data_IF_963079855651
#
_entry.id   IF_963079855651
#
_cell.length_a   1.000
_cell.length_b   1.000
_cell.length_c   1.000
_cell.angle_alpha   90.00
_cell.angle_beta   90.00
_cell.angle_gamma   90.00
#
_symmetry.space_group_name_H-M   'P 1'
#
loop_
_entity.id
_entity.type
_entity.pdbx_description
1 polymer ?
#
# COMPACT_ATOMS: atom_id res chain seq x y z
N UNK A 1 8.31 -4.08 -46.01
CA UNK A 1 7.25 -5.39 -45.24
C UNK A 1 8.27 -6.36 -45.08
N UNK A 2 7.92 -6.23 -43.77
CA UNK A 2 9.01 -7.14 -42.52
C UNK A 2 8.13 -8.48 -42.89
N UNK A 3 8.90 -9.85 -43.24
CA UNK A 3 8.13 -11.01 -42.70
C UNK A 3 7.95 -11.45 -41.12
N UNK A 4 6.25 -11.58 -41.00
CA UNK A 4 6.61 -11.81 -39.61
C UNK A 4 6.67 -13.75 -39.77
N UNK A 5 7.74 -13.93 -39.05
CA UNK A 5 7.81 -15.13 -38.63
C UNK A 5 6.59 -16.20 -38.12
N UNK A 6 6.06 -16.81 -39.45
CA UNK A 6 4.67 -17.77 -38.75
C UNK A 6 5.00 -18.78 -38.07
N UNK A 7 5.30 -18.89 -37.12
CA UNK A 7 5.32 -20.14 -36.01
C UNK A 7 4.64 -20.78 -35.92
N UNK A 8 4.32 -22.09 -36.50
CA UNK A 8 3.00 -22.69 -35.89
C UNK A 8 3.11 -23.30 -34.66
N UNK A 9 2.35 -23.35 -33.63
CA UNK A 9 2.04 -23.72 -32.17
C UNK A 9 0.94 -24.13 -31.60
N UNK A 10 0.43 -24.86 -31.02
CA UNK A 10 0.08 -25.34 -30.49
C UNK A 10 -1.27 -24.48 -29.67
N UNK A 11 -0.45 -23.50 -29.01
CA UNK A 11 -1.47 -22.21 -29.30
C UNK A 11 -2.32 -21.09 -30.07
N UNK A 12 -2.34 -21.16 -31.34
CA UNK A 12 -2.78 -20.81 -32.59
C UNK A 12 -4.59 -21.29 -32.24
N UNK A 13 -4.54 -22.23 -32.12
CA UNK A 13 -5.82 -22.54 -31.80
C UNK A 13 -7.24 -21.94 -30.43
N UNK A 14 -6.35 -21.30 -29.99
CA UNK A 14 -7.43 -20.80 -29.16
C UNK A 14 -7.74 -21.82 -27.87
N UNK A 15 -6.82 -22.58 -27.98
CA UNK A 15 -6.66 -23.99 -26.86
C UNK A 15 -6.95 -24.07 -25.33
N UNK A 16 -6.58 -23.00 -24.54
CA UNK A 16 -6.86 -22.10 -23.71
C UNK A 16 -8.80 -21.49 -23.69
N UNK A 17 -9.67 -21.76 -22.50
CA UNK A 17 -10.62 -21.19 -22.52
C UNK A 17 -10.81 -20.17 -22.08
N UNK A 18 -12.04 -19.41 -21.72
CA UNK A 18 -12.13 -18.04 -21.09
C UNK A 18 -10.76 -17.70 -20.56
N UNK A 19 -10.54 -16.76 -22.12
CA UNK A 19 -9.16 -15.70 -22.40
C UNK A 19 -8.00 -16.63 -21.51
N UNK A 20 -8.04 -17.33 -21.11
CA UNK A 20 -6.38 -18.49 -20.73
C UNK A 20 -5.43 -18.04 -21.95
N UNK A 21 -4.74 -17.74 -21.30
CA UNK A 21 -3.21 -16.88 -21.60
C UNK A 21 -2.17 -18.73 -21.89
N UNK A 22 -2.29 -18.79 -23.29
CA UNK A 22 -1.52 -19.89 -23.61
C UNK A 22 -0.22 -20.32 -23.79
N UNK A 23 0.38 -21.35 -23.24
CA UNK A 23 1.97 -21.04 -22.97
C UNK A 23 2.56 -22.19 -23.49
N UNK A 24 3.29 -22.62 -24.61
CA UNK A 24 4.07 -23.40 -25.12
C UNK A 24 5.03 -23.49 -24.22
N UNK A 25 5.46 -25.35 -23.79
CA UNK A 25 6.79 -25.74 -23.28
C UNK A 25 7.97 -25.39 -23.91
N UNK A 26 8.16 -25.21 -25.13
CA UNK A 26 9.52 -24.94 -26.19
C UNK A 26 8.90 -24.39 -27.21
N UNK A 27 8.85 -22.95 -28.12
CA UNK A 27 8.81 -22.17 -28.34
C UNK A 27 9.17 -22.41 -30.12
N UNK A 28 10.09 -23.30 -30.13
CA UNK A 28 10.90 -23.59 -31.72
C UNK A 28 9.58 -25.03 -32.23
N UNK A 29 9.22 -25.86 -31.59
CA UNK A 29 8.49 -27.00 -31.78
C UNK A 29 7.62 -27.75 -30.51
N UNK A 30 6.51 -27.14 -30.25
CA UNK A 30 5.70 -27.68 -29.14
C UNK A 30 4.69 -27.90 -30.27
N UNK A 31 4.08 -29.18 -30.25
CA UNK A 31 2.66 -29.53 -30.64
C UNK A 31 2.05 -30.55 -30.09
N UNK A 32 2.71 -30.61 -28.79
CA UNK A 32 1.65 -31.75 -28.08
C UNK A 32 1.80 -31.12 -26.29
N UNK A 33 2.35 -30.39 -26.25
CA UNK A 33 2.92 -30.18 -24.59
C UNK A 33 2.63 -28.33 -24.81
N UNK A 34 1.18 -27.72 -23.72
CA UNK A 34 1.14 -26.58 -23.53
C UNK A 34 0.53 -26.52 -21.82
N UNK A 35 0.59 -25.27 -21.59
CA UNK A 35 0.20 -24.55 -20.14
C UNK A 35 -0.94 -23.72 -20.14
N UNK A 36 -1.68 -23.67 -20.19
CA UNK A 36 -2.41 -22.02 -19.85
C UNK A 36 -2.45 -21.58 -18.13
N UNK A 37 -2.31 -20.55 -18.72
CA UNK A 37 -2.40 -19.07 -17.86
C UNK A 37 -3.65 -18.93 -17.34
N UNK A 38 -4.53 -19.49 -16.22
CA UNK A 38 -5.54 -19.04 -16.10
C UNK A 38 -6.06 -17.33 -15.77
N UNK A 39 -7.12 -16.36 -15.93
CA UNK A 39 -7.51 -15.42 -15.93
C UNK A 39 -7.96 -15.88 -14.09
N UNK A 40 -8.14 -14.90 -13.46
CA UNK A 40 -8.90 -14.31 -11.70
C UNK A 40 -10.25 -14.91 -11.94
N UNK A 41 -11.03 -16.25 -11.43
CA UNK A 41 -12.05 -16.86 -11.30
C UNK A 41 -12.29 -17.99 -12.26
N UNK A 42 -10.78 -18.29 -13.28
CA UNK A 42 -10.88 -19.69 -13.91
C UNK A 42 -10.28 -20.58 -13.09
N UNK A 43 -10.41 -21.85 -13.56
CA UNK A 43 -9.08 -23.05 -13.17
C UNK A 43 -9.51 -23.80 -13.88
N UNK A 44 -8.62 -25.08 -13.74
CA UNK A 44 -7.97 -25.97 -14.71
C UNK A 44 -7.59 -25.93 -15.38
N UNK A 45 -6.81 -27.00 -16.47
CA UNK A 45 -6.23 -27.07 -17.35
C UNK A 45 -5.71 -26.55 -18.82
N UNK A 46 -6.76 -26.14 -18.79
CA UNK A 46 -7.69 -25.35 -19.96
C UNK A 46 -8.51 -24.32 -19.42
N UNK A 47 -8.27 -23.82 -18.52
CA UNK A 47 -9.47 -22.84 -18.05
C UNK A 47 -10.58 -22.61 -17.78
N UNK A 48 -10.88 -24.18 -18.33
CA UNK A 48 -12.65 -24.60 -18.16
C UNK A 48 -13.25 -24.35 -16.79
N UNK A 49 -12.71 -24.33 -15.75
CA UNK A 49 -13.59 -24.50 -14.71
C UNK A 49 -13.60 -22.90 -14.24
N UNK A 50 -14.96 -22.58 -13.62
CA UNK A 50 -15.45 -21.58 -12.97
C UNK A 50 -15.26 -21.51 -11.65
N UNK A 51 -14.41 -20.63 -11.24
CA UNK A 51 -13.94 -20.84 -9.50
C UNK A 51 -15.17 -20.57 -8.61
N UNK A 52 -15.11 -20.37 -7.46
CA UNK A 52 -16.64 -20.01 -6.65
C UNK A 52 -15.79 -18.67 -6.17
N UNK A 53 -16.57 -18.15 -6.42
CA UNK A 53 -16.25 -16.06 -6.28
C UNK A 53 -16.88 -15.74 -4.85
N UNK A 54 -16.28 -15.71 -4.00
CA UNK A 54 -16.87 -14.66 -2.02
C UNK A 54 -16.30 -13.46 -2.15
N UNK A 55 -17.59 -12.75 -2.03
CA UNK A 55 -17.33 -11.20 -1.75
C UNK A 55 -17.57 -10.94 -0.35
N UNK A 56 -16.41 -10.67 0.27
CA UNK A 56 -16.50 -10.35 2.02
C UNK A 56 -17.22 -8.85 1.80
N UNK A 57 -17.63 -8.62 2.89
CA UNK A 57 -18.11 -7.22 3.17
C UNK A 57 -17.80 -6.92 4.64
N UNK A 58 -17.21 -5.59 4.92
CA UNK A 58 -17.08 -5.58 6.28
C UNK A 58 -17.95 -4.41 7.36
N UNK A 59 -18.74 -4.69 8.38
CA UNK A 59 -20.11 -4.56 9.34
C UNK A 59 -20.08 -3.89 10.47
N UNK A 60 -19.71 -2.75 10.96
CA UNK A 60 -18.72 -2.50 12.46
C UNK A 60 -17.68 -2.85 12.76
N UNK A 61 -16.65 -3.33 11.89
CA UNK A 61 -15.51 -3.64 12.01
C UNK A 61 -14.81 -2.49 11.30
N UNK A 62 -13.65 -1.87 11.58
CA UNK A 62 -13.04 -1.83 10.93
C UNK A 62 -11.75 -2.35 10.19
N UNK A 63 -12.30 -1.59 8.53
CA UNK A 63 -11.39 -2.74 7.43
C UNK A 63 -10.36 -2.76 7.94
N UNK A 64 -9.60 -3.73 7.67
CA UNK A 64 -8.01 -3.75 8.09
C UNK A 64 -6.79 -3.56 6.39
N UNK A 65 -5.83 -3.33 6.38
CA UNK A 65 -5.03 -3.17 5.38
C UNK A 65 -4.85 -4.58 4.81
N UNK A 66 -5.01 -5.61 5.21
CA UNK A 66 -4.99 -6.68 4.67
C UNK A 66 -5.73 -7.97 5.12
N UNK A 67 -6.76 -8.79 4.67
CA UNK A 67 -7.22 -9.88 4.97
C UNK A 67 -6.70 -11.78 4.76
N UNK A 68 -6.29 -11.98 5.69
CA UNK A 68 -6.03 -13.60 5.31
C UNK A 68 -7.28 -14.16 5.42
N UNK A 69 -7.64 -15.19 4.69
CA UNK A 69 -8.74 -16.32 4.47
C UNK A 69 -8.60 -17.47 4.51
N UNK A 70 -8.91 -18.20 5.58
CA UNK A 70 -8.93 -19.69 5.52
C UNK A 70 -10.04 -20.65 4.94
N UNK A 71 -9.82 -21.22 3.78
CA UNK A 71 -10.69 -22.13 3.83
C UNK A 71 -10.34 -23.76 4.28
N UNK A 72 -11.26 -24.15 4.93
CA UNK A 72 -11.34 -25.35 5.51
C UNK A 72 -12.03 -26.65 4.52
N UNK A 73 -11.18 -27.93 4.13
CA UNK A 73 -12.43 -28.59 3.60
C UNK A 73 -12.12 -30.02 4.46
N UNK A 74 -13.32 -30.31 4.93
CA UNK A 74 -13.84 -31.34 5.73
C UNK A 74 -13.34 -32.53 4.72
N UNK A 75 -12.83 -33.74 4.68
CA UNK A 75 -12.61 -34.69 3.84
C UNK A 75 -13.99 -35.72 4.78
N UNK A 76 -14.77 -36.29 4.16
CA UNK A 76 -15.70 -37.98 4.40
C UNK A 76 -14.57 -38.70 4.65
N UNK A 77 -14.82 -39.30 5.36
CA UNK A 77 -14.02 -40.68 6.35
C UNK A 77 -13.66 -41.91 4.77
N UNK A 78 -13.05 -41.69 3.80
CA UNK A 78 -12.47 -42.82 2.75
C UNK A 78 -11.77 -43.80 3.57
N UNK A 79 -12.39 -44.72 3.36
CA UNK A 79 -11.63 -46.09 3.87
C UNK A 79 -10.00 -46.11 3.98
N UNK A 80 -9.51 -45.53 3.33
CA UNK A 80 -8.20 -45.79 2.69
C UNK A 80 -7.01 -44.63 3.27
N UNK A 81 -7.67 -43.12 4.19
CA UNK A 81 -7.36 -41.95 4.49
C UNK A 81 -6.83 -42.26 6.05
N UNK A 82 -5.69 -42.29 6.19
CA UNK A 82 -5.07 -42.92 7.60
C UNK A 82 -5.79 -41.32 8.69
N UNK A 83 -5.80 -40.65 8.21
CA UNK A 83 -5.91 -39.24 8.92
C UNK A 83 -6.89 -38.26 8.29
N UNK A 84 -8.11 -38.27 8.73
CA UNK A 84 -9.25 -37.39 8.26
C UNK A 84 -9.49 -36.59 8.47
N UNK A 85 -8.28 -35.66 8.90
CA UNK A 85 -8.05 -34.45 9.17
C UNK A 85 -8.20 -33.31 8.15
N UNK A 86 -9.02 -32.29 8.63
CA UNK A 86 -9.56 -31.23 7.81
C UNK A 86 -8.54 -30.55 7.45
N UNK A 87 -8.39 -30.30 6.05
CA UNK A 87 -7.26 -29.53 5.30
C UNK A 87 -7.64 -28.18 5.27
N UNK A 88 -6.77 -27.36 5.19
CA UNK A 88 -6.78 -25.56 5.51
C UNK A 88 -5.91 -25.59 4.02
N UNK A 89 -6.44 -24.42 3.28
CA UNK A 89 -6.09 -23.88 2.26
C UNK A 89 -5.85 -22.21 3.01
N UNK A 90 -4.82 -21.23 2.91
CA UNK A 90 -5.06 -20.00 2.94
C UNK A 90 -5.34 -19.52 1.65
N UNK A 91 -5.89 -18.15 1.35
CA UNK A 91 -5.22 -17.08 0.44
C UNK A 91 -5.14 -15.49 1.74
N UNK A 92 -4.68 -14.65 1.02
CA UNK A 92 -4.76 -12.94 1.49
C UNK A 92 -5.05 -12.45 0.23
N UNK A 93 -5.26 -11.06 0.90
CA UNK A 93 -5.53 -9.67 -0.11
C UNK A 93 -5.05 -8.75 0.40
N UNK A 94 -4.25 -8.07 -0.18
CA UNK A 94 -4.06 -5.97 0.12
C UNK A 94 -5.10 -5.97 0.36
N UNK A 95 -6.13 -4.88 1.21
CA UNK A 95 -7.15 -4.41 0.93
C UNK A 95 -7.13 -2.77 0.68
N UNK A 96 -7.57 -2.09 -0.14
CA UNK A 96 -7.19 -0.62 -0.35
C UNK A 96 -8.03 0.20 0.37
N UNK A 97 -7.62 1.22 0.54
CA UNK A 97 -8.16 2.23 1.60
C UNK A 97 -9.96 2.72 1.57
N UNK A 98 -10.63 2.02 0.38
CA UNK A 98 -11.43 3.00 -0.40
C UNK A 98 -12.28 0.96 -1.05
N UNK A 99 -11.80 -0.46 -0.03
CA UNK A 99 -12.46 -1.39 -0.63
C UNK A 99 -13.60 -1.64 0.78
N UNK A 100 -14.41 -1.60 0.12
CA UNK A 100 -15.54 -1.96 1.73
C UNK A 100 -15.93 -3.11 1.18
N UNK A 101 -15.52 -4.21 0.34
CA UNK A 101 -15.61 -5.22 0.08
C UNK A 101 -14.51 -6.00 -0.85
N UNK A 102 -14.39 -7.16 -0.52
CA UNK A 102 -12.76 -8.18 -0.92
C UNK A 102 -13.24 -9.02 -1.89
N UNK A 103 -13.20 -9.12 -2.70
CA UNK A 103 -12.76 -10.74 -3.73
C UNK A 103 -12.13 -11.43 -3.82
N UNK A 104 -12.73 -12.81 -3.59
CA UNK A 104 -12.00 -14.08 -3.72
C UNK A 104 -12.39 -14.82 -4.92
N UNK A 105 -11.62 -15.84 -5.21
CA UNK A 105 -11.77 -16.73 -6.34
C UNK A 105 -11.06 -18.45 -5.31
N UNK A 106 -11.73 -19.26 -5.39
CA UNK A 106 -11.93 -20.17 -4.88
C UNK A 106 -11.60 -21.42 -5.73
N UNK A 107 -10.96 -22.34 -6.19
CA UNK A 107 -10.99 -23.38 -6.89
C UNK A 107 -10.96 -25.13 -6.14
N UNK A 108 -10.65 -24.97 -5.46
CA UNK A 108 -11.33 -26.06 -4.21
C UNK A 108 -12.03 -26.30 -3.53
N UNK A 109 -12.84 -27.41 -3.05
CA UNK A 109 -14.11 -27.64 -2.29
C UNK A 109 -13.61 -27.15 -0.96
N UNK A 110 -14.53 -26.49 -0.13
CA UNK A 110 -14.31 -25.89 1.21
C UNK A 110 -15.51 -26.12 1.98
N UNK A 111 -15.58 -26.11 3.00
CA UNK A 111 -17.04 -26.24 3.92
C UNK A 111 -16.83 -25.05 5.24
N UNK A 112 -15.73 -24.91 5.62
CA UNK A 112 -15.91 -23.77 6.69
C UNK A 112 -15.04 -22.97 5.90
N UNK A 113 -15.37 -21.30 5.95
CA UNK A 113 -14.49 -20.20 5.68
C UNK A 113 -14.08 -19.28 6.72
N UNK A 114 -13.11 -19.08 6.98
CA UNK A 114 -12.39 -17.79 8.38
C UNK A 114 -11.69 -16.95 8.14
N UNK A 115 -12.70 -15.82 7.84
CA UNK A 115 -11.28 -14.44 7.56
C UNK A 115 -10.68 -13.80 8.87
N UNK A 116 -9.52 -14.30 8.73
CA UNK A 116 -8.47 -13.66 10.25
C UNK A 116 -8.01 -12.15 9.70
N UNK A 117 -8.17 -11.53 10.72
CA UNK A 117 -8.03 -9.76 11.45
C UNK A 117 -7.02 -9.76 12.08
N UNK A 118 -5.02 -9.41 12.00
CA UNK A 118 -4.38 -10.11 13.08
C UNK A 118 -4.83 -11.05 13.77
N UNK A 119 -5.01 -11.03 14.98
CA UNK A 119 -5.24 -12.23 15.74
C UNK A 119 -6.66 -12.73 16.14
N UNK A 120 -7.80 -12.11 15.63
CA UNK A 120 -9.08 -12.27 15.22
C UNK A 120 -9.78 -13.03 14.03
N UNK A 121 -10.76 -14.04 14.89
CA UNK A 121 -11.12 -14.80 13.58
C UNK A 121 -12.29 -14.86 13.36
N UNK A 122 -12.94 -14.97 12.34
CA UNK A 122 -14.52 -14.37 12.00
C UNK A 122 -15.05 -15.74 11.16
N UNK A 123 -15.74 -16.64 11.36
CA UNK A 123 -16.60 -17.46 10.60
C UNK A 123 -17.33 -16.59 9.60
N UNK A 124 -17.19 -16.61 8.31
CA UNK A 124 -17.94 -15.85 7.39
C UNK A 124 -18.94 -16.80 6.59
N UNK A 125 -17.80 -18.57 6.47
CA UNK A 125 -19.08 -19.37 5.60
C UNK A 125 -18.91 -20.69 6.28
N UNK A 126 -20.44 -20.87 6.19
CA UNK A 126 -20.33 -22.60 7.03
C UNK A 126 -21.77 -22.99 6.14
N UNK A 127 -20.97 -24.49 5.22
CA UNK A 127 -21.96 -25.11 4.64
C UNK A 127 -21.75 -26.53 4.61
N UNK A 128 -22.51 -27.23 4.10
CA UNK A 128 -23.07 -28.77 4.75
C UNK A 128 -22.43 -29.46 3.08
N UNK A 129 -22.66 -29.05 1.99
CA UNK A 129 -22.70 -29.60 0.35
C UNK A 129 -21.73 -28.16 0.09
N UNK A 130 -20.46 -28.41 -0.38
CA UNK A 130 -20.09 -27.55 -1.46
C UNK A 130 -20.68 -27.70 -2.84
N UNK A 131 -20.76 -26.11 -3.27
CA UNK A 131 -21.46 -25.72 -4.63
C UNK A 131 -20.27 -25.59 -5.60
N UNK A 132 -19.62 -26.27 -6.69
CA UNK A 132 -19.02 -25.39 -7.64
C UNK A 132 -19.65 -24.15 -8.23
N UNK A 133 -18.83 -23.41 -8.35
CA UNK A 133 -19.07 -22.04 -9.41
C UNK A 133 -20.53 -20.94 -8.81
N UNK A 134 -20.64 -21.12 -8.02
CA UNK A 134 -21.48 -20.51 -7.06
C UNK A 134 -20.96 -18.63 -6.60
N UNK A 135 -21.40 -18.08 -6.42
CA UNK A 135 -20.96 -16.31 -6.09
C UNK A 135 -22.25 -16.39 -4.32
N UNK A 136 -20.76 -16.23 -3.60
CA UNK A 136 -21.15 -16.53 -2.07
C UNK A 136 -20.41 -14.94 -1.94
N UNK A 137 -21.85 -14.25 -1.45
CA UNK A 137 -21.78 -12.64 -0.37
C UNK A 137 -21.66 -13.23 1.11
N UNK A 138 -20.20 -13.19 1.53
CA UNK A 138 -20.91 -13.22 3.27
C UNK A 138 -20.13 -11.27 4.00
N UNK A 139 -20.30 -11.33 5.13
CA UNK A 139 -19.90 -10.06 6.18
C UNK A 139 -18.94 -10.87 7.54
N UNK A 140 -18.04 -9.62 7.27
CA UNK A 140 -16.84 -9.41 8.64
C UNK A 140 -17.96 -9.02 9.64
N UNK A 141 -18.80 -9.08 10.73
CA UNK A 141 -19.05 -8.30 11.53
C UNK A 141 -19.05 -9.05 13.24
N UNK A 142 -19.58 -8.31 13.90
CA UNK A 142 -19.73 -9.21 15.46
C UNK A 142 -20.07 -10.61 15.73
N UNK A 143 -21.11 -10.65 15.24
CA UNK A 143 -22.26 -11.86 14.75
C UNK A 143 -21.31 -13.48 14.72
N UNK A 144 -20.25 -12.50 13.58
CA UNK A 144 -19.69 -13.91 12.99
C UNK A 144 -17.76 -13.91 13.47
N UNK A 145 -17.66 -13.32 14.68
CA UNK A 145 -16.49 -13.06 15.11
C UNK A 145 -16.33 -14.58 16.62
N UNK A 146 -15.28 -15.17 16.37
CA UNK A 146 -14.78 -16.39 16.97
C UNK A 146 -14.19 -15.69 18.11
N UNK A 147 -14.68 -15.65 19.22
CA UNK A 147 -13.82 -14.93 20.55
C UNK A 147 -12.93 -16.11 20.93
N UNK A 148 -11.73 -15.48 21.20
CA UNK A 148 -11.02 -16.38 22.59
C UNK A 148 -11.31 -17.10 23.62
N UNK A 149 -10.99 -18.27 23.83
CA UNK A 149 -11.25 -19.09 24.93
C UNK A 149 -11.29 -18.43 26.60
N UNK A 150 -10.07 -17.16 26.73
CA UNK A 150 -10.29 -16.64 28.06
C UNK A 150 -11.08 -15.25 27.74
N UNK A 151 -12.00 -15.52 26.85
CA UNK A 151 -13.18 -14.08 26.99
C UNK A 151 -14.70 -15.21 27.63
N UNK A 152 -14.31 -16.19 27.65
CA UNK A 152 -15.64 -17.31 27.66
C UNK A 152 -15.31 -17.80 29.07
N UNK A 153 -14.46 -17.89 29.56
CA UNK A 153 -14.16 -18.31 31.14
C UNK A 153 -13.00 -18.06 31.62
N UNK A 154 -13.73 -18.26 33.24
CA UNK A 154 -12.74 -17.58 34.25
C UNK A 154 -11.56 -18.71 34.02
N UNK A 155 -10.35 -17.54 34.94
CA UNK A 155 -9.04 -18.16 34.46
C UNK A 155 -8.50 -19.14 35.01
N UNK A 156 -9.13 -19.76 36.35
CA UNK A 156 -9.45 -21.46 36.60
C UNK A 156 -9.46 -22.10 35.53
N UNK A 157 -10.41 -22.02 35.06
CA UNK A 157 -10.67 -23.18 33.53
C UNK A 157 -9.58 -22.95 32.52
N UNK A 158 -9.05 -21.63 32.44
CA UNK A 158 -8.08 -21.35 31.40
C UNK A 158 -6.63 -21.85 31.58
N UNK A 159 -6.03 -22.07 32.87
CA UNK A 159 -5.27 -22.59 33.43
C UNK A 159 -4.65 -24.12 33.56
N UNK A 160 -6.42 -24.79 33.15
CA UNK A 160 -6.00 -26.14 32.98
C UNK A 160 -5.53 -26.41 31.91
N UNK A 161 -4.68 -27.97 32.07
CA UNK A 161 -4.59 -28.62 30.46
C UNK A 161 -5.65 -28.58 29.38
N UNK A 162 -5.04 -28.73 27.89
CA UNK A 162 -6.23 -28.33 26.98
C UNK A 162 -7.06 -29.48 26.90
N UNK A 163 -6.40 -31.11 27.30
CA UNK A 163 -7.84 -32.12 27.61
C UNK A 163 -8.75 -32.15 28.33
N UNK A 164 -8.10 -31.52 29.74
CA UNK A 164 -9.39 -30.85 30.37
C UNK A 164 -10.48 -29.54 30.78
N UNK A 165 -9.47 -28.37 29.47
CA UNK A 165 -10.51 -27.79 29.25
C UNK A 165 -11.30 -27.96 28.30
N UNK A 166 -11.23 -28.88 27.02
CA UNK A 166 -12.00 -29.39 26.51
C UNK A 166 -13.58 -29.98 26.85
N UNK A 167 -13.33 -30.39 28.21
CA UNK A 167 -14.82 -31.10 28.99
C UNK A 167 -15.39 -29.73 28.86
N UNK A 168 -15.22 -28.11 29.00
CA UNK A 168 -15.86 -27.78 29.04
C UNK A 168 -16.45 -26.61 27.98
N UNK A 169 -16.07 -27.42 26.87
CA UNK A 169 -15.84 -26.55 25.69
C UNK A 169 -17.57 -26.10 25.17
N UNK A 170 -18.24 -27.56 25.31
CA UNK A 170 -20.18 -27.73 25.46
C UNK A 170 -20.88 -26.85 26.19
N UNK A 171 -19.93 -26.83 27.70
CA UNK A 171 -20.86 -25.37 28.38
C UNK A 171 -20.79 -24.19 27.89
N UNK A 172 -19.67 -23.77 27.15
CA UNK A 172 -19.40 -22.17 26.60
C UNK A 172 -20.70 -21.94 25.61
N UNK A 173 -20.89 -23.39 24.62
CA UNK A 173 -21.85 -23.11 23.53
C UNK A 173 -23.21 -22.88 24.44
N UNK A 174 -23.51 -23.70 25.55
CA UNK A 174 -24.52 -23.65 26.30
C UNK A 174 -25.54 -22.15 26.66
N UNK A 175 -24.11 -21.88 27.53
CA UNK A 175 -23.45 -20.67 28.22
C UNK A 175 -24.28 -19.21 27.33
N UNK A 176 -23.88 -19.37 26.21
CA UNK A 176 -23.66 -17.95 25.03
C UNK A 176 -24.84 -18.78 24.14
N UNK A 177 -25.67 -18.13 24.13
CA UNK A 177 -26.50 -18.73 22.79
C UNK A 177 -26.16 -18.05 21.52
N UNK A 178 -25.69 -16.66 21.35
CA UNK A 178 -25.24 -16.33 19.94
C UNK A 178 -23.84 -16.64 19.87
N UNK A 179 -23.08 -17.45 20.65
CA UNK A 179 -21.79 -18.24 19.94
C UNK A 179 -21.69 -19.04 18.59
N UNK A 180 -21.18 -18.62 17.49
CA UNK A 180 -21.43 -19.74 16.50
C UNK A 180 -20.43 -20.60 16.40
N UNK A 181 -18.78 -19.48 16.96
CA UNK A 181 -17.50 -20.14 17.07
C UNK A 181 -16.65 -19.92 18.08
N UNK A 182 -15.71 -20.64 18.68
CA UNK A 182 -14.72 -19.82 19.31
C UNK A 182 -13.32 -20.32 19.47
N UNK A 183 -12.90 -19.86 19.68
CA UNK A 183 -11.17 -20.40 19.40
C UNK A 183 -9.80 -20.31 20.87
N UNK A 184 -9.74 -21.56 20.97
CA UNK A 184 -8.32 -22.03 22.10
C UNK A 184 -6.70 -21.81 21.33
N UNK A 185 -6.23 -21.05 21.45
CA UNK A 185 -4.57 -20.38 21.04
C UNK A 185 -3.53 -21.73 20.79
N UNK A 186 -4.26 -22.40 21.55
CA UNK A 186 -3.06 -23.45 21.85
C UNK A 186 -3.73 -24.74 20.80
N UNK A 187 -4.41 -25.35 20.14
CA UNK A 187 -4.76 -26.18 19.48
C UNK A 187 -5.88 -26.41 18.33
N UNK A 188 -7.39 -25.76 19.43
CA UNK A 188 -8.76 -25.93 18.60
C UNK A 188 -9.58 -24.82 18.53
N UNK A 189 -9.63 -25.26 17.43
CA UNK A 189 -11.26 -24.05 16.68
C UNK A 189 -12.30 -25.42 16.57
N UNK A 190 -13.23 -24.36 17.46
CA UNK A 190 -14.41 -24.93 17.87
C UNK A 190 -15.72 -24.25 17.13
N UNK A 191 -16.87 -25.04 16.86
CA UNK A 191 -18.00 -24.40 16.21
C UNK A 191 -19.46 -24.94 17.75
N UNK A 192 -19.92 -24.04 17.29
CA UNK A 192 -21.42 -24.32 18.21
C UNK A 192 -22.24 -24.70 17.24
N UNK A 193 -22.91 -26.11 17.30
CA UNK A 193 -23.88 -27.07 16.89
C UNK A 193 -25.68 -26.40 17.26
N UNK A 194 -26.16 -26.60 16.56
CA UNK A 194 -27.90 -26.31 16.91
C UNK A 194 -27.96 -26.63 18.18
N UNK A 195 -27.82 -28.01 18.41
CA UNK A 195 -27.65 -28.27 19.71
C UNK A 195 -27.28 -28.00 21.47
N UNK A 196 -26.28 -27.05 20.73
CA UNK A 196 -25.13 -25.99 21.47
C UNK A 196 -24.06 -27.32 22.11
N UNK A 197 -23.32 -28.42 21.34
CA UNK A 197 -22.75 -28.85 21.64
C UNK A 197 -21.58 -28.11 20.99
N UNK A 198 -20.16 -28.09 21.13
CA UNK A 198 -18.96 -27.88 20.74
C UNK A 198 -18.07 -28.87 20.12
N UNK A 199 -18.00 -28.75 18.26
CA UNK A 199 -17.50 -29.58 17.69
C UNK A 199 -16.30 -28.97 17.24
N UNK A 200 -15.05 -29.60 17.76
CA UNK A 200 -13.44 -28.72 17.65
C UNK A 200 -12.62 -29.85 16.98
N UNK A 201 -12.13 -28.55 15.68
CA UNK A 201 -11.13 -29.67 15.05
C UNK A 201 -9.74 -28.83 15.43
N UNK A 202 -8.73 -29.41 15.17
CA UNK A 202 -7.10 -28.97 15.36
C UNK A 202 -7.12 -27.81 14.32
N UNK A 203 -6.81 -26.75 14.58
CA UNK A 203 -6.70 -25.56 13.77
C UNK A 203 -4.98 -25.46 14.56
N UNK A 204 -3.92 -25.02 13.76
CA UNK A 204 -2.79 -24.51 13.87
C UNK A 204 -3.06 -23.16 13.68
N UNK A 205 -2.88 -22.06 14.65
CA UNK A 205 -2.99 -20.97 14.72
C UNK A 205 -1.51 -19.76 14.63
N UNK A 206 -0.16 -20.88 14.63
CA UNK A 206 0.91 -20.60 14.39
C UNK A 206 1.45 -20.74 13.12
N UNK A 207 0.96 -21.31 12.17
CA UNK A 207 1.09 -21.79 10.86
C UNK A 207 2.41 -20.71 10.40
N UNK A 208 3.83 -21.13 10.50
CA UNK A 208 5.04 -19.91 9.63
C UNK A 208 5.16 -20.57 8.24
N UNK A 209 5.15 -19.61 7.47
CA UNK A 209 5.55 -19.95 6.19
C UNK A 209 6.86 -19.43 5.86
N UNK A 210 7.76 -20.53 5.32
CA UNK A 210 8.99 -20.31 5.49
C UNK A 210 9.33 -19.86 3.54
N UNK A 211 8.57 -19.83 3.02
CA UNK A 211 8.22 -19.10 1.94
C UNK A 211 9.82 -18.97 1.01
N UNK A 212 9.64 -20.49 0.58
CA UNK A 212 10.74 -21.24 0.23
C UNK A 212 12.09 -21.16 0.75
N UNK A 213 12.22 -20.49 1.92
CA UNK A 213 13.68 -20.02 2.39
C UNK A 213 14.11 -18.72 2.19
N UNK A 214 13.78 -18.13 0.79
CA UNK A 214 13.96 -16.83 0.10
C UNK A 214 13.63 -15.69 1.34
N UNK A 215 14.67 -14.91 1.42
CA UNK A 215 13.95 -13.62 2.65
C UNK A 215 13.33 -12.69 0.72
N UNK A 216 12.08 -13.52 0.46
CA UNK A 216 11.40 -12.99 -0.68
C UNK A 216 10.80 -11.26 0.32
N UNK A 217 10.59 -11.06 1.70
CA UNK A 217 10.19 -10.06 1.89
C UNK A 217 10.72 -9.23 2.24
N UNK A 218 11.44 -7.91 2.46
CA UNK A 218 12.35 -7.62 2.66
C UNK A 218 12.37 -6.45 4.14
N UNK A 219 13.03 -5.95 4.76
CA UNK A 219 12.72 -5.21 5.37
C UNK A 219 12.03 -5.65 6.53
N UNK A 220 12.08 -7.21 7.06
CA UNK A 220 11.43 -7.82 8.24
C UNK A 220 9.97 -7.56 7.95
N UNK A 221 9.57 -8.02 6.52
CA UNK A 221 8.22 -7.88 6.40
C UNK A 221 7.75 -9.18 7.18
N UNK A 222 6.30 -9.70 7.25
CA UNK A 222 5.87 -10.73 7.60
C UNK A 222 5.40 -11.44 5.91
N UNK A 223 5.78 -12.88 6.07
CA UNK A 223 5.41 -13.69 4.52
C UNK A 223 4.61 -14.72 5.03
N UNK A 224 3.45 -14.53 4.19
CA UNK A 224 2.54 -15.60 3.61
C UNK A 224 1.96 -16.30 2.56
N UNK A 225 1.99 -17.10 2.12
CA UNK A 225 1.97 -18.54 1.18
C UNK A 225 0.76 -19.20 1.36
N UNK A 226 0.24 -19.26 0.46
CA UNK A 226 -1.70 -20.23 -0.31
C UNK A 226 -1.20 -21.77 0.49
N UNK A 227 -0.15 -22.35 0.23
CA UNK A 227 0.11 -23.85 0.60
C UNK A 227 1.29 -24.01 1.11
N UNK A 228 1.50 -24.83 2.20
CA UNK A 228 2.72 -24.82 3.27
C UNK A 228 4.09 -25.71 2.05
N UNK A 229 2.79 -26.97 1.27
CA UNK A 229 4.40 -27.72 0.42
C UNK A 229 4.71 -27.22 -0.59
N UNK A 230 3.60 -27.05 -1.36
CA UNK A 230 3.72 -26.47 -3.02
C UNK A 230 2.95 -24.94 -3.02
N UNK A 231 3.40 -23.99 -2.55
CA UNK A 231 3.03 -22.36 -2.60
C UNK A 231 3.16 -22.24 -4.23
N UNK A 232 1.57 -21.46 -4.92
CA UNK A 232 1.96 -21.02 -6.19
C UNK A 232 1.65 -19.32 -6.27
N UNK A 233 1.34 -18.50 -4.85
CA UNK A 233 1.19 -17.38 -4.03
C UNK A 233 1.82 -16.98 -2.96
N UNK A 234 2.50 -15.99 -3.14
CA UNK A 234 3.32 -15.39 -2.10
C UNK A 234 2.86 -13.80 -1.63
N UNK A 235 2.72 -13.80 -0.16
CA UNK A 235 2.27 -11.98 -0.01
C UNK A 235 3.58 -11.86 0.87
N UNK A 236 3.69 -10.42 0.94
CA UNK A 236 4.62 -9.61 1.82
C UNK A 236 3.45 -8.23 2.35
N UNK A 237 3.54 -8.81 3.91
CA UNK A 237 3.01 -7.81 4.58
C UNK A 237 3.78 -6.65 5.22
N UNK A 238 3.69 -5.63 4.81
CA UNK A 238 4.79 -4.37 5.30
C UNK A 238 4.29 -4.16 6.50
N UNK A 239 5.64 -3.74 7.27
CA UNK A 239 5.20 -2.75 8.22
C UNK A 239 5.22 -1.36 7.56
N UNK A 240 4.49 -0.27 8.95
CA UNK A 240 4.48 0.60 8.75
C UNK A 240 5.50 1.69 7.79
N UNK A 241 5.52 2.27 6.47
CA UNK A 241 6.16 3.19 6.42
C UNK A 241 6.44 2.26 5.27
N UNK A 242 6.67 0.84 4.98
CA UNK A 242 7.08 0.25 4.06
C UNK A 242 6.62 0.25 3.02
N UNK A 243 6.61 -0.25 1.66
CA UNK A 243 5.81 -0.25 1.03
C UNK A 243 6.39 -1.22 -0.39
N UNK A 244 5.51 -1.28 -1.47
CA UNK A 244 5.56 -2.36 -2.92
C UNK A 244 5.47 -4.13 -2.76
N UNK A 245 5.24 -4.63 -3.40
CA UNK A 245 4.73 -5.92 -3.34
C UNK A 245 5.72 -7.00 -2.37
N UNK A 246 7.30 -6.25 -2.42
CA UNK A 246 8.24 -7.05 -1.43
C UNK A 246 8.54 -6.19 -0.29
N UNK A 247 7.89 -5.24 -0.16
CA UNK A 247 8.09 -4.08 0.80
C UNK A 247 9.27 -3.39 0.89
N UNK A 248 9.81 -3.60 -0.18
CA UNK A 248 11.46 -3.17 -0.62
C UNK A 248 11.37 -1.58 -0.57
N UNK A 249 10.40 -0.49 -0.74
CA UNK A 249 10.22 0.75 -0.51
C UNK A 249 10.28 1.19 0.91
N UNK A 250 10.87 2.30 1.22
CA UNK A 250 10.67 3.05 2.87
C UNK A 250 10.44 4.56 2.41
N UNK A 251 9.51 4.89 3.40
CA UNK A 251 9.63 6.74 3.50
C UNK A 251 10.28 6.77 4.85
N UNK A 252 10.89 5.97 5.53
CA UNK A 252 11.39 6.76 7.19
C UNK A 252 12.57 7.54 6.96
N UNK A 253 13.50 7.75 5.36
CA UNK A 253 14.31 7.90 5.48
C UNK A 253 13.95 9.18 5.31
N UNK A 254 12.48 9.96 4.54
CA UNK A 254 12.52 11.16 4.19
C UNK A 254 11.39 11.74 5.06
N UNK A 255 11.80 13.37 4.95
CA UNK A 255 10.67 14.15 5.46
C UNK A 255 9.56 13.94 4.77
N UNK A 256 8.12 14.40 5.69
CA UNK A 256 6.57 13.85 5.07
C UNK A 256 6.73 14.34 3.63
N UNK A 257 6.64 13.62 2.79
CA UNK A 257 6.55 13.97 1.19
C UNK A 257 4.72 13.95 1.04
N UNK A 258 4.55 14.86 0.14
CA UNK A 258 3.39 14.93 -0.58
C UNK A 258 2.89 13.86 -0.87
N UNK A 259 3.79 13.04 -1.59
CA UNK A 259 3.34 11.83 -2.41
C UNK A 259 3.20 10.60 -1.35
N UNK A 260 3.69 10.39 -0.23
CA UNK A 260 3.88 9.53 0.86
C UNK A 260 2.03 9.73 1.25
N UNK A 261 2.34 11.66 1.75
CA UNK A 261 0.85 11.79 2.56
C UNK A 261 -0.94 11.30 1.71
N UNK A 262 -0.48 11.67 0.29
CA UNK A 262 -1.23 11.92 -0.56
C UNK A 262 -1.91 10.77 -1.83
N UNK A 263 -0.43 10.34 -2.43
CA UNK A 263 -0.43 9.35 -3.30
C UNK A 263 -1.76 8.06 -2.99
N UNK A 264 -1.31 7.69 -1.66
CA UNK A 264 -2.45 6.42 -1.49
C UNK A 264 -3.84 6.78 -1.72
N UNK A 265 -3.89 7.82 -1.31
CA UNK A 265 -5.01 8.62 -1.17
C UNK A 265 -6.15 9.13 -2.61
N UNK A 266 -4.98 9.19 -3.28
CA UNK A 266 -5.92 9.14 -4.80
C UNK A 266 -6.14 7.62 -5.51
N UNK A 267 -7.52 7.81 -6.07
CA UNK A 267 -7.98 6.18 -6.71
C UNK A 267 -6.91 6.43 -7.65
N UNK A 268 -6.81 5.55 -8.84
CA UNK A 268 -6.54 5.62 -10.32
C UNK A 268 -7.60 5.26 -10.92
N UNK A 269 -8.02 6.16 -12.32
CA UNK A 269 -8.69 5.48 -13.49
C UNK A 269 -9.97 6.50 -12.62
N UNK A 270 -10.15 7.36 -11.55
CA UNK A 270 -11.09 8.08 -11.06
C UNK A 270 -11.13 9.83 -11.42
N UNK A 271 -12.21 10.19 -11.94
CA UNK A 271 -12.05 11.71 -11.85
C UNK A 271 -12.32 12.35 -10.95
N UNK A 272 -11.79 13.91 -10.51
CA UNK A 272 -11.21 14.52 -9.44
C UNK A 272 -12.71 14.49 -8.17
N UNK A 273 -13.65 14.58 -9.08
CA UNK A 273 -15.43 14.72 -8.49
C UNK A 273 -15.49 13.45 -7.27
N UNK A 274 -15.35 12.13 -8.04
CA UNK A 274 -15.45 11.53 -7.56
C UNK A 274 -14.48 10.70 -6.04
N UNK A 275 -13.41 11.24 -6.40
CA UNK A 275 -12.19 11.20 -5.51
C UNK A 275 -12.74 11.07 -4.06
N UNK A 276 -11.83 10.65 -3.10
CA UNK A 276 -12.25 10.87 -1.37
C UNK A 276 -12.07 12.30 -0.96
N UNK A 277 -12.76 12.43 0.01
CA UNK A 277 -12.67 13.69 0.85
C UNK A 277 -11.86 14.18 0.93
N UNK A 278 -10.25 13.14 1.37
CA UNK A 278 -9.58 14.15 2.25
C UNK A 278 -8.50 14.68 0.63
N UNK A 279 -8.72 14.11 -0.65
CA UNK A 279 -7.78 14.44 -1.81
C UNK A 279 -8.99 16.05 -2.55
N UNK A 280 -10.47 16.37 -1.88
CA UNK A 280 -10.84 17.09 -2.14
C UNK A 280 -10.48 18.31 -1.59
N UNK A 281 -10.53 18.49 0.03
CA UNK A 281 -9.65 18.94 0.76
C UNK A 281 -8.57 19.49 0.95
N UNK A 282 -7.67 18.60 0.50
CA UNK A 282 -6.13 18.61 -0.41
C UNK A 282 -5.97 19.48 -0.69
N UNK A 283 -6.67 19.56 -2.42
CA UNK A 283 -7.08 20.42 -2.96
C UNK A 283 -7.31 21.87 -3.24
N UNK A 284 -8.40 22.18 -2.29
CA UNK A 284 -9.20 23.36 -1.64
C UNK A 284 -8.13 23.84 -0.68
N UNK A 285 -7.24 23.44 0.75
CA UNK A 285 -6.24 23.73 0.73
C UNK A 285 -5.14 24.56 0.06
N UNK A 286 -4.56 23.75 -0.90
CA UNK A 286 -3.56 24.36 -1.46
C UNK A 286 -3.82 25.13 -2.60
N UNK A 287 -5.12 25.01 -3.21
CA UNK A 287 -5.57 26.78 -3.72
C UNK A 287 -5.70 27.65 -2.87
N UNK A 288 -6.05 27.95 -1.87
CA UNK A 288 -6.25 29.03 -0.96
C UNK A 288 -4.65 29.64 -0.79
N UNK A 289 -3.76 28.41 -0.04
CA UNK A 289 -2.18 28.89 0.29
C UNK A 289 -1.60 29.58 -1.25
N UNK A 290 -2.11 28.71 -2.83
CA UNK A 290 -1.79 29.73 -3.84
C UNK A 290 -2.32 31.12 -3.82
N UNK A 291 -3.50 31.17 -3.98
CA UNK A 291 -3.77 32.39 -3.75
C UNK A 291 -3.42 33.72 -2.84
N UNK A 292 -3.25 33.34 -1.66
CA UNK A 292 -2.44 33.94 -0.06
C UNK A 292 -1.28 34.26 -0.75
N UNK A 293 -0.58 33.21 -0.76
CA UNK A 293 1.08 33.40 -1.33
C UNK A 293 1.49 34.10 -2.11
N UNK A 294 0.38 34.33 -3.81
CA UNK A 294 0.94 35.11 -5.03
C UNK A 294 0.49 36.34 -4.54
N UNK A 295 -0.58 36.88 -3.69
CA UNK A 295 -1.04 37.78 -3.35
C UNK A 295 -0.11 38.80 -2.34
N UNK A 296 0.71 38.02 -1.18
CA UNK A 296 1.24 38.10 -0.34
C UNK A 296 2.88 38.60 -1.04
N UNK A 297 3.10 37.66 -1.62
CA UNK A 297 4.53 37.77 -2.76
C UNK A 297 4.28 38.98 -3.78
N UNK A 298 4.09 39.53 -4.18
CA UNK A 298 3.51 40.12 -4.93
C UNK A 298 3.50 41.55 -4.03
N UNK A 299 2.60 41.49 -2.98
CA UNK A 299 3.07 43.18 -2.43
C UNK A 299 4.18 43.29 -1.96
N UNK A 300 4.70 41.90 -1.46
CA UNK A 300 6.39 42.51 -0.75
C UNK A 300 7.20 42.39 -1.78
N UNK A 301 7.12 41.93 -3.18
CA UNK A 301 8.41 42.83 -4.22
C UNK A 301 8.10 43.85 -4.23
N UNK A 302 6.35 44.56 -4.91
CA UNK A 302 6.32 46.01 -4.79
C UNK A 302 7.03 46.95 -4.01
N UNK A 303 6.53 46.31 -2.51
CA UNK A 303 7.10 47.27 -1.35
C UNK A 303 8.78 46.95 -1.31
N UNK A 304 9.31 46.45 -1.35
CA UNK A 304 10.99 45.56 -1.10
C UNK A 304 11.66 45.78 -2.83
N UNK A 305 10.68 46.73 -3.47
CA UNK A 305 11.47 46.76 -4.82
C UNK A 305 11.49 48.61 -4.67
N UNK A 306 10.98 49.16 -3.28
CA UNK A 306 10.97 50.90 -3.87
C UNK A 306 13.14 50.82 -2.72
N UNK A 307 13.51 51.85 -3.40
CA UNK A 307 14.75 52.86 -3.15
C UNK A 307 15.01 52.86 -2.07
N UNK A 308 14.46 53.34 -1.15
CA UNK A 308 14.69 53.24 0.69
C UNK A 308 14.66 52.08 1.34
N UNK A 309 13.59 50.55 0.86
CA UNK A 309 14.17 49.48 1.62
C UNK A 309 15.19 48.75 0.48
N UNK A 310 15.78 49.14 -0.58
CA UNK A 310 17.33 49.00 -0.66
C UNK A 310 18.11 49.14 -0.52
N UNK A 311 18.70 50.36 0.41
CA UNK A 311 19.90 51.13 1.08
C UNK A 311 20.67 49.97 1.59
N UNK A 312 20.04 49.03 2.21
CA UNK A 312 20.84 47.66 3.34
C UNK A 312 21.07 46.46 2.11
N UNK A 313 22.06 45.92 2.37
CA UNK A 313 21.85 44.54 1.84
C UNK A 313 20.84 43.39 2.47
N UNK A 314 20.38 43.55 4.06
CA UNK A 314 18.81 43.12 4.29
C UNK A 314 18.13 42.98 3.14
N UNK A 315 17.48 44.17 2.78
CA UNK A 315 16.26 44.29 1.62
C UNK A 315 17.06 44.08 0.67
N UNK A 316 18.06 43.29 -0.12
CA UNK A 316 17.93 42.88 -1.52
C UNK A 316 17.81 41.03 -0.74
N UNK A 317 17.94 41.02 0.40
CA UNK A 317 18.04 39.22 0.29
C UNK A 317 16.65 39.26 0.95
N UNK A 318 15.76 40.31 1.51
CA UNK A 318 14.18 39.95 1.27
C UNK A 318 13.85 39.94 -0.11
N UNK A 319 13.98 40.63 -1.08
CA UNK A 319 13.64 40.79 -2.11
C UNK A 319 13.48 39.87 -2.77
N UNK A 320 15.03 39.15 -2.92
CA UNK A 320 15.09 37.48 -3.23
C UNK A 320 14.56 36.58 -2.75
N UNK A 321 13.93 36.28 -1.61
CA UNK A 321 13.34 35.42 -0.72
C UNK A 321 11.98 35.91 -1.38
N UNK A 322 10.96 36.61 -1.33
CA UNK A 322 9.70 37.28 -2.06
C UNK A 322 9.77 36.44 -3.63
N UNK A 323 11.01 36.17 -4.13
CA UNK A 323 10.80 35.64 -5.13
C UNK A 323 10.82 34.10 -5.61
N UNK A 324 11.68 34.18 -4.56
CA UNK A 324 11.99 32.84 -4.16
C UNK A 324 10.76 31.81 -3.57
N UNK A 325 9.75 32.70 -3.06
CA UNK A 325 8.67 32.38 -2.17
C UNK A 325 7.69 32.35 -3.36
N UNK A 326 7.48 32.75 -3.85
CA UNK A 326 6.63 32.97 -5.20
C UNK A 326 6.67 31.71 -6.13
N UNK A 327 8.12 31.59 -6.33
CA UNK A 327 8.70 30.50 -7.42
C UNK A 327 8.15 28.97 -6.22
N UNK A 328 8.17 28.77 -5.49
CA UNK A 328 8.19 27.89 -3.95
C UNK A 328 6.84 27.56 -3.87
N UNK A 329 5.67 28.13 -4.09
CA UNK A 329 4.14 27.82 -3.81
C UNK A 329 3.42 27.50 -5.51
N UNK A 330 4.40 28.38 -6.36
CA UNK A 330 4.02 27.63 -7.99
C UNK A 330 4.80 26.24 -8.44
N UNK A 331 5.34 26.13 -7.88
CA UNK A 331 5.97 24.66 -8.19
C UNK A 331 5.61 23.92 -6.91
N UNK A 332 5.21 23.93 -5.83
CA UNK A 332 4.32 22.87 -4.72
C UNK A 332 2.78 23.34 -5.64
N UNK A 333 2.57 23.72 -6.00
CA UNK A 333 0.85 23.67 -6.92
C UNK A 333 1.02 22.97 -8.04
N UNK A 334 2.29 22.93 -8.74
CA UNK A 334 2.56 22.09 -10.06
C UNK A 334 2.39 20.81 -9.44
N UNK A 335 3.60 20.53 -8.00
CA UNK A 335 3.58 19.11 -8.09
C UNK A 335 2.50 18.60 -7.85
N UNK A 336 1.52 18.67 -6.98
CA UNK A 336 0.18 18.62 -6.29
C UNK A 336 -0.70 18.17 -7.55
N UNK A 337 -0.75 18.99 -8.67
CA UNK A 337 -1.48 18.72 -10.12
C UNK A 337 -0.85 17.78 -10.99
N UNK A 338 0.31 17.57 -11.15
CA UNK A 338 1.41 16.60 -11.28
C UNK A 338 1.08 15.26 -10.83
N UNK A 339 0.93 15.14 -9.27
CA UNK A 339 0.58 14.02 -8.54
C UNK A 339 -0.43 13.67 -8.78
N UNK A 340 -1.67 14.20 -9.16
CA UNK A 340 -3.17 13.98 -9.53
C UNK A 340 -3.07 13.25 -10.82
N UNK A 341 -2.29 14.00 -11.07
CA UNK A 341 -2.60 13.24 -13.20
C UNK A 341 -1.74 12.12 -13.54
N UNK A 342 -0.59 12.01 -12.87
CA UNK A 342 -0.37 10.87 -12.54
C UNK A 342 -0.77 9.91 -12.41
N UNK A 343 -1.31 9.86 -10.75
CA UNK A 343 -2.21 8.84 -10.44
C UNK A 343 -3.58 8.71 -10.73
N UNK A 344 -3.99 9.29 -11.22
CA UNK A 344 -5.17 9.16 -12.14
C UNK A 344 -5.06 7.98 -13.20
N UNK A 345 -3.85 8.23 -14.08
CA UNK A 345 -3.33 7.60 -14.73
C UNK A 345 -3.63 8.41 -16.36
N UNK A 346 -3.98 9.67 -16.52
CA UNK A 346 -4.48 10.44 -17.05
C UNK A 346 -2.94 10.61 -18.60
N UNK A 347 -1.83 10.58 -17.68
CA UNK A 347 -0.36 10.47 -18.50
C UNK A 347 0.35 9.22 -18.32
N UNK A 348 0.39 8.71 -19.19
CA UNK A 348 1.13 6.63 -19.53
C UNK A 348 2.40 7.60 -20.06
N UNK A 349 2.87 8.22 -20.53
CA UNK A 349 4.02 8.85 -21.04
C UNK A 349 5.10 8.69 -20.12
N UNK A 350 5.81 7.32 -20.12
CA UNK A 350 6.64 7.22 -19.12
C UNK A 350 7.92 8.10 -18.65
N UNK A 351 8.50 8.66 -20.01
CA UNK A 351 9.25 9.48 -19.94
C UNK A 351 9.51 10.97 -19.16
N UNK A 352 8.24 11.33 -19.77
CA UNK A 352 7.30 12.52 -19.18
C UNK A 352 7.31 12.83 -17.47
N UNK A 353 6.83 11.21 -16.83
CA UNK A 353 6.48 11.14 -16.00
C UNK A 353 8.16 10.96 -15.19
N UNK A 354 8.59 10.63 -15.54
CA UNK A 354 10.56 10.16 -14.89
C UNK A 354 10.90 11.89 -14.94
N UNK A 355 10.74 12.50 -16.08
CA UNK A 355 11.78 14.31 -16.00
C UNK A 355 10.67 14.72 -14.83
N UNK A 356 9.53 15.14 -14.77
CA UNK A 356 8.45 15.79 -14.16
C UNK A 356 8.88 15.53 -12.39
N UNK A 357 9.08 14.12 -12.42
CA UNK A 357 9.48 13.55 -11.06
C UNK A 357 10.73 14.22 -10.81
N UNK A 358 11.62 14.13 -11.29
CA UNK A 358 13.00 14.98 -11.08
C UNK A 358 13.15 16.01 -10.89
N UNK A 359 12.54 16.62 -12.20
CA UNK A 359 12.59 18.47 -11.63
C UNK A 359 11.71 18.92 -11.09
N UNK A 360 10.49 18.79 -10.78
CA UNK A 360 9.88 19.53 -9.67
C UNK A 360 10.18 19.30 -8.29
N UNK A 361 11.15 18.10 -8.08
CA UNK A 361 10.78 17.70 -6.81
C UNK A 361 12.26 18.32 -6.21
N UNK A 362 13.39 18.34 -7.31
CA UNK A 362 14.70 18.97 -7.22
C UNK A 362 14.66 20.41 -7.01
N UNK A 363 13.57 21.22 -8.40
CA UNK A 363 13.62 22.52 -8.06
C UNK A 363 12.48 23.15 -6.75
N UNK A 364 11.65 22.26 -6.34
CA UNK A 364 11.31 22.66 -4.76
C UNK A 364 11.89 22.30 -3.93
N UNK A 365 13.00 21.55 -3.46
CA UNK A 365 13.59 21.38 -2.49
C UNK A 365 14.53 22.51 -2.65
N UNK A 366 15.63 22.58 -3.92
CA UNK A 366 16.55 23.66 -4.10
C UNK A 366 15.69 25.35 -3.57
N UNK A 367 14.52 25.43 -3.87
CA UNK A 367 14.11 27.10 -3.50
C UNK A 367 13.78 26.99 -1.86
N UNK A 368 13.20 26.00 -1.25
CA UNK A 368 12.95 25.92 0.15
C UNK A 368 14.15 26.17 0.82
N UNK A 369 15.47 25.37 0.15
CA UNK A 369 17.01 25.47 1.00
C UNK A 369 17.26 26.81 0.79
N UNK A 370 17.61 27.74 -0.24
CA UNK A 370 17.58 28.97 -0.91
C UNK A 370 17.25 29.49 0.51
N UNK A 371 15.91 29.76 0.51
CA UNK A 371 14.93 30.36 1.24
C UNK A 371 15.26 30.44 2.83
N UNK A 372 15.46 29.55 2.99
CA UNK A 372 16.69 29.42 4.50
C UNK A 372 17.57 29.76 4.84
N UNK A 373 18.65 29.80 3.99
CA UNK A 373 19.77 30.67 4.06
C UNK A 373 19.56 32.14 3.85
N UNK A 374 18.79 32.57 3.07
CA UNK A 374 18.20 34.00 2.97
C UNK A 374 17.95 34.23 3.91
N UNK A 375 17.00 33.69 4.57
CA UNK A 375 16.02 33.80 6.48
C UNK A 375 17.49 34.44 7.10
N UNK A 376 18.36 33.29 7.07
CA UNK A 376 19.51 33.23 8.22
C UNK A 376 20.16 34.75 7.56
N UNK A 377 20.72 34.77 6.24
CA UNK A 377 21.22 35.86 5.77
C UNK A 377 20.95 37.52 6.67
N UNK A 378 19.41 37.10 6.67
CA UNK A 378 18.64 38.27 7.09
C UNK A 378 18.83 38.94 8.56
N UNK A 379 19.21 37.37 9.35
CA UNK A 379 19.06 37.53 10.89
C UNK A 379 20.32 38.32 10.96
N UNK A 380 21.52 37.40 10.49
CA UNK A 380 22.99 37.78 10.50
C UNK A 380 23.56 38.79 10.21
N UNK A 381 22.40 39.77 9.14
CA UNK A 381 22.59 41.06 8.43
C UNK A 381 22.47 41.96 9.54
N UNK A 382 20.88 41.82 10.48
CA UNK A 382 20.41 42.63 11.34
C UNK A 382 21.03 42.60 12.55
N UNK A 383 21.88 41.57 12.88
CA UNK A 383 22.74 41.21 13.89
C UNK A 383 24.02 42.05 14.04
N UNK A 384 24.77 42.33 12.67
CA UNK A 384 26.02 43.18 12.42
C UNK A 384 25.50 44.76 12.55
N UNK A 385 24.75 45.13 11.74
CA UNK A 385 23.74 46.06 11.38
C UNK A 385 23.65 47.06 12.93
N UNK A 386 23.64 46.17 13.76
CA UNK A 386 23.14 46.41 15.58
C UNK A 386 24.36 46.73 16.25
N UNK A 387 25.25 45.49 16.03
CA UNK A 387 26.88 45.69 16.84
C UNK A 387 27.72 46.99 16.41
N UNK A 388 27.89 46.95 15.43
CA UNK A 388 28.48 47.65 14.32
C UNK A 388 28.38 49.67 14.35
N UNK A 389 26.97 49.61 14.40
CA UNK A 389 26.32 50.90 14.58
C UNK A 389 26.63 52.16 13.35
N UNK A 390 27.41 53.05 14.25
CA UNK A 390 28.27 53.72 13.35
C UNK A 390 29.10 53.75 12.36
N UNK A 391 29.87 52.69 12.31
CA UNK A 391 31.20 51.23 11.35
C UNK A 391 30.69 50.95 10.48
N UNK A 392 28.81 51.11 10.28
CA UNK A 392 28.31 49.69 9.34
C UNK A 392 28.32 50.27 7.97
N UNK A 393 29.59 49.56 7.20
CA UNK A 393 29.67 50.24 5.80
C UNK A 393 28.32 49.62 4.78
N UNK A 394 27.17 50.37 4.84
CA UNK A 394 25.70 50.28 3.53
C UNK A 394 26.64 49.63 2.06
N UNK A 395 27.32 50.77 1.64
CA UNK A 395 27.77 50.33 0.29
C UNK A 395 28.73 49.12 0.32
N UNK A 396 29.70 48.17 1.15
CA UNK A 396 30.08 47.36 1.43
C UNK A 396 29.56 45.97 1.48
N UNK A 397 28.25 46.40 2.56
CA UNK A 397 27.05 45.47 2.88
C UNK A 397 26.11 44.95 1.88
N UNK A 398 25.69 46.42 0.70
CA UNK A 398 25.57 45.56 -0.80
C UNK A 398 25.77 45.30 -1.95
N UNK A 399 27.37 45.21 -1.61
CA UNK A 399 28.26 44.62 -2.71
C UNK A 399 28.31 42.76 -2.01
N UNK A 400 28.66 43.12 -0.39
CA UNK A 400 28.90 41.55 -0.53
C UNK A 400 27.37 40.59 -0.80
N UNK A 401 26.28 41.70 -0.56
CA UNK A 401 25.14 40.64 -0.19
C UNK A 401 24.87 40.01 -1.80
N UNK A 402 25.34 40.95 -2.89
CA UNK A 402 24.96 39.86 -4.22
C UNK A 402 25.80 39.32 -4.54
N UNK A 403 27.53 38.97 -3.84
CA UNK A 403 28.26 37.73 -3.62
C UNK A 403 27.51 36.52 -3.58
N UNK A 404 27.22 36.90 -2.13
CA UNK A 404 26.58 36.08 -0.88
C UNK A 404 25.38 35.53 -1.85
N UNK A 405 24.63 35.81 -2.44
CA UNK A 405 23.38 35.39 -3.32
C UNK A 405 23.77 34.38 -4.30
N UNK A 406 24.73 34.95 -4.67
CA UNK A 406 25.53 33.60 -5.64
C UNK A 406 25.92 32.86 -5.19
N UNK A 407 27.00 32.80 -4.26
CA UNK A 407 27.34 32.07 -3.49
C UNK A 407 26.27 30.74 -2.64
N UNK A 408 25.38 31.02 -2.36
CA UNK A 408 24.07 30.89 -1.98
C UNK A 408 23.96 29.72 -2.88
N UNK A 409 23.54 30.10 -4.09
CA UNK A 409 22.71 29.25 -5.26
C UNK A 409 23.46 28.34 -5.57
N UNK A 410 24.98 28.38 -5.88
CA UNK A 410 25.70 27.42 -6.65
C UNK A 410 25.88 26.82 -5.09
N UNK A 411 26.05 26.80 -3.56
CA UNK A 411 26.52 25.60 -3.05
C UNK A 411 25.50 24.61 -2.53
N UNK A 412 23.98 25.25 -2.44
CA UNK A 412 22.88 24.61 -2.54
C UNK A 412 22.61 23.44 -3.44
N UNK A 413 23.30 24.00 -4.91
CA UNK A 413 23.28 23.23 -5.67
C UNK A 413 23.36 22.15 -6.03
N UNK A 414 25.14 22.36 -5.82
CA UNK A 414 25.54 21.19 -5.06
C UNK A 414 25.56 20.10 -4.22
N UNK A 415 24.35 21.04 -3.33
CA UNK A 415 24.53 19.98 -2.41
C UNK A 415 23.73 18.73 -2.32
N UNK A 416 22.48 19.51 -3.09
CA UNK A 416 21.09 18.94 -3.37
C UNK A 416 21.51 17.93 -4.52
N UNK A 417 22.63 17.75 -5.63
CA UNK A 417 22.92 17.26 -6.74
C UNK A 417 22.66 15.33 -6.79
N UNK A 418 22.83 15.22 -5.35
CA UNK A 418 22.44 13.25 -5.20
C UNK A 418 21.89 13.54 -5.25
N UNK A 419 20.60 14.15 -4.52
CA UNK A 419 18.97 13.41 -4.97
C UNK A 419 18.51 13.13 -6.46
N UNK A 420 18.71 13.72 -7.68
CA UNK A 420 18.20 13.42 -9.08
C UNK A 420 18.74 12.34 -9.71
N UNK A 421 19.90 11.99 -9.25
CA UNK A 421 20.41 11.25 -9.50
C UNK A 421 20.02 10.20 -9.25
N UNK A 422 19.69 9.39 -7.86
CA UNK A 422 19.06 8.17 -7.05
C UNK A 422 17.57 7.98 -7.39
N UNK A 423 16.95 9.24 -8.33
CA UNK A 423 15.40 8.94 -8.33
C UNK A 423 14.74 8.19 -9.17
N UNK A 424 14.25 7.59 -9.36
CA UNK A 424 13.24 6.74 -10.50
C UNK A 424 12.01 6.43 -10.29
N UNK A 425 11.35 6.06 -11.34
CA UNK A 425 9.91 5.36 -11.16
C UNK A 425 9.82 4.02 -10.86
N UNK A 426 9.27 3.78 -10.07
CA UNK A 426 8.62 2.49 -10.15
C UNK A 426 7.09 1.68 -10.43
N UNK A 427 7.04 1.35 -11.03
CA UNK A 427 5.60 0.78 -11.50
C UNK A 427 5.20 -0.22 -10.51
N UNK A 428 4.20 -0.03 -9.85
CA UNK A 428 3.09 -0.75 -9.26
C UNK A 428 1.88 -1.89 -10.00
N UNK A 429 2.22 -3.13 -10.40
CA UNK A 429 1.74 -3.63 -11.11
C UNK A 429 0.06 -4.13 -11.05
N UNK A 430 -0.09 -4.58 -9.86
CA UNK A 430 -1.27 -4.89 -8.57
C UNK A 430 -2.10 -3.85 -8.19
N UNK A 431 -0.97 -2.33 -8.20
CA UNK A 431 -1.90 -1.47 -7.71
C UNK A 431 -2.51 -0.70 -8.93
N UNK A 432 -1.92 -0.85 -9.98
CA UNK A 432 -1.54 -0.12 -11.75
C UNK A 432 -0.96 1.36 -10.84
N UNK A 433 -0.25 1.61 -10.10
CA UNK A 433 0.31 3.17 -9.99
C UNK A 433 1.89 3.26 -10.24
N UNK A 434 2.27 3.96 -10.38
CA UNK A 434 3.35 4.64 -10.79
C UNK A 434 4.02 5.73 -9.72
N UNK A 435 5.02 5.47 -8.80
CA UNK A 435 5.50 5.82 -7.65
C UNK A 435 7.06 6.62 -8.20
N UNK A 436 7.16 7.87 -7.19
CA UNK A 436 8.19 8.83 -7.68
C UNK A 436 9.27 8.39 -6.33
N UNK A 437 10.40 7.97 -6.57
CA UNK A 437 11.19 7.48 -4.78
C UNK A 437 12.45 7.39 -5.15
N UNK A 438 13.62 7.70 -4.16
CA UNK A 438 14.93 7.41 -4.36
C UNK A 438 14.83 6.57 -4.14
N UNK A 439 16.02 5.97 -4.60
CA UNK A 439 16.41 4.45 -4.42
C UNK A 439 18.07 4.40 -4.14
N UNK A 440 18.71 4.19 -3.29
CA UNK A 440 19.97 4.49 -2.70
C UNK A 440 20.65 3.15 -3.12
N UNK A 441 19.77 1.46 -3.09
CA UNK A 441 20.18 0.79 -3.26
C UNK A 441 21.00 0.48 -5.13
N UNK A 442 22.12 0.00 -5.69
CA UNK A 442 22.86 0.10 -6.73
C UNK A 442 21.73 -0.84 -7.73
#
# INVERSE_FOLDING_TARGET
MSSRCFLKSICQNNTCMNRGLCVPYNDRISFTNFTCICQDGFSGKRCEHKDVKIDISFIDVPIPQSLLVHFITVRDYDLYSLDPAPVRATMFKKIGFDQDTVTFFMSLPFHLVFAQIETKFYLIVLQHNYTASVIIATEVARPTYCPHIQELFNESIINYPVLHRAKYYHLACMKHSNLVCFQDSEIFMCLCTEERHANCFHFDFNMTYNCRGSKICQNEAQCFQDNPTCPTKTMCVCRECFYGTQCQFTTQQFGLSLDAILGYKIRPHLSIIRQSIYVKISIIVASIMFCVGLISGILSILTFQSKPCQKFGCGFYILVSAITSILTITVFNLKLWFLILSQTSTITSHGFLLISCILIEFILRFLLAITDWFHACVAVERLFTVILDINFNVAKSRKMSKLVVFGILLCTSVSLLHDPIHRRLIDDEEEQRTWCLINFKP
#
